data_IF_483657116746
#
_entry.id   IF_483657116746
#
_cell.length_a   1.000
_cell.length_b   1.000
_cell.length_c   1.000
_cell.angle_alpha   90.00
_cell.angle_beta   90.00
_cell.angle_gamma   90.00
#
_symmetry.space_group_name_H-M   'P 1'
#
loop_
_entity.id
_entity.type
_entity.pdbx_description
1 polymer ?
#
# COMPACT_ATOMS: atom_id res chain seq x y z
N UNK A 1 5.27 -13.13 -4.97
CA UNK A 1 4.66 -14.14 -6.13
C UNK A 1 3.60 -13.57 -6.54
N UNK A 2 3.50 -13.07 -8.27
CA UNK A 2 2.03 -12.73 -8.70
C UNK A 2 0.49 -13.10 -8.78
N UNK A 3 0.85 -14.78 -8.62
CA UNK A 3 -0.14 -15.79 -8.48
C UNK A 3 -0.71 -15.16 -6.88
N UNK A 4 -0.60 -15.67 -5.99
CA UNK A 4 -0.73 -15.49 -3.92
C UNK A 4 -1.43 -14.08 -4.28
N UNK A 5 -0.62 -12.23 -4.86
CA UNK A 5 -1.51 -11.62 -4.96
C UNK A 5 -2.12 -11.89 -5.45
N UNK A 6 -2.77 -12.17 -6.88
CA UNK A 6 -4.37 -12.37 -7.02
C UNK A 6 -5.12 -13.22 -6.84
N UNK A 7 -4.66 -13.87 -6.22
CA UNK A 7 -6.03 -14.97 -5.20
C UNK A 7 -6.24 -14.20 -3.98
N UNK A 8 -5.30 -13.41 -3.49
CA UNK A 8 -5.61 -12.53 -2.13
C UNK A 8 -6.39 -11.31 -2.62
N UNK A 9 -6.56 -10.78 -3.86
CA UNK A 9 -6.89 -9.56 -4.91
C UNK A 9 -8.20 -9.72 -4.96
N UNK A 10 -8.43 -11.08 -4.91
CA UNK A 10 -10.04 -11.69 -5.99
C UNK A 10 -10.94 -11.68 -4.85
N UNK A 11 -12.26 -10.88 -5.24
CA UNK A 11 -13.24 -11.06 -4.20
C UNK A 11 -13.98 -12.10 -4.46
N UNK A 12 -14.08 -13.18 -5.26
CA UNK A 12 -14.66 -14.35 -5.09
C UNK A 12 -14.64 -15.18 -4.03
N UNK A 13 -13.34 -15.01 -3.45
CA UNK A 13 -13.20 -16.07 -2.57
C UNK A 13 -14.00 -15.51 -1.03
N UNK A 14 -14.21 -14.10 -1.39
CA UNK A 14 -14.77 -13.43 -0.18
C UNK A 14 -16.36 -13.65 0.58
N UNK A 15 -16.96 -13.57 1.06
CA UNK A 15 -18.43 -13.40 0.84
C UNK A 15 -19.20 -11.59 0.99
N UNK A 16 -19.97 -11.76 0.51
CA UNK A 16 -20.37 -10.49 -0.51
C UNK A 16 -21.60 -10.10 0.52
N UNK A 17 -20.91 -9.17 1.90
CA UNK A 17 -21.73 -8.66 2.87
C UNK A 17 -22.14 -7.08 2.97
N UNK A 18 -22.20 -6.31 3.57
CA UNK A 18 -22.24 -5.50 3.95
C UNK A 18 -21.11 -4.23 3.98
N UNK A 19 -19.88 -4.56 4.33
CA UNK A 19 -18.73 -4.59 4.72
C UNK A 19 -17.90 -4.42 2.96
N UNK A 20 -18.04 -5.39 2.90
CA UNK A 20 -17.71 -5.57 1.28
C UNK A 20 -18.38 -4.78 0.28
N UNK A 21 -19.60 -4.50 0.32
CA UNK A 21 -20.09 -3.46 -0.13
C UNK A 21 -20.03 -2.14 -0.31
N UNK A 22 -19.78 -1.61 1.09
CA UNK A 22 -19.60 -0.25 1.43
C UNK A 22 -17.58 -0.22 1.29
N UNK A 23 -16.88 -1.07 1.28
CA UNK A 23 -15.56 -1.10 0.50
C UNK A 23 -15.46 -0.44 -0.94
N UNK A 24 -16.72 -1.37 -1.81
CA UNK A 24 -16.62 -0.88 -2.89
C UNK A 24 -17.29 0.54 -3.30
N UNK A 25 -18.14 0.39 -2.69
CA UNK A 25 -18.66 2.42 -2.55
C UNK A 25 -17.68 3.16 -2.28
N UNK A 26 -16.95 3.25 -1.18
CA UNK A 26 -16.01 3.82 -1.24
C UNK A 26 -14.62 4.58 -2.12
N UNK A 27 -14.23 3.23 -2.41
CA UNK A 27 -13.41 3.28 -4.18
C UNK A 27 -14.45 3.99 -5.49
N UNK A 28 -15.23 4.00 -5.32
CA UNK A 28 -15.86 4.77 -6.33
C UNK A 28 -16.77 3.61 -7.38
N UNK A 29 -16.47 2.23 -7.20
CA UNK A 29 -16.88 1.50 -8.28
C UNK A 29 -17.97 1.05 -8.93
N UNK A 30 -18.53 0.49 -9.90
CA UNK A 30 -19.47 0.50 -10.11
C UNK A 30 -20.34 -0.94 -9.25
N UNK A 31 -21.63 -0.89 -8.82
CA UNK A 31 -22.13 -1.76 -7.77
C UNK A 31 -23.30 -2.29 -8.52
N UNK A 32 -23.47 -3.18 -9.03
CA UNK A 32 -25.14 -4.14 -9.55
C UNK A 32 -25.83 -4.85 -8.34
N UNK A 33 -27.11 -4.34 -7.89
CA UNK A 33 -28.00 -4.84 -7.07
C UNK A 33 -27.64 -3.79 -5.88
N UNK A 34 -28.90 -4.11 -5.13
CA UNK A 34 -29.13 -3.04 -3.98
C UNK A 34 -27.77 -3.39 -2.60
N UNK A 35 -27.57 -2.51 -1.62
CA UNK A 35 -27.35 -2.85 -0.37
C UNK A 35 -27.80 -4.04 0.48
N UNK A 36 -29.13 -4.42 1.04
CA UNK A 36 -29.56 -5.07 1.09
C UNK A 36 -29.99 -6.22 0.33
N UNK A 37 -29.30 -6.64 -0.27
CA UNK A 37 -28.90 -7.88 -1.17
C UNK A 37 -27.89 -8.56 -1.19
N UNK A 38 -26.76 -7.88 -0.15
CA UNK A 38 -24.63 -8.20 0.59
C UNK A 38 -25.28 -8.72 1.97
N UNK A 39 -26.24 -9.80 1.48
CA UNK A 39 -26.36 -10.54 3.25
C UNK A 39 -25.04 -11.60 3.39
N UNK A 40 -23.97 -11.69 2.69
CA UNK A 40 -22.96 -12.63 3.38
C UNK A 40 -23.21 -13.83 2.50
N UNK A 41 -23.97 -14.09 2.34
CA UNK A 41 -24.78 -15.87 1.83
C UNK A 41 -23.68 -16.08 0.34
N UNK A 42 -23.14 -14.83 -0.58
CA UNK A 42 -23.09 -15.25 -1.63
C UNK A 42 -21.59 -14.79 -1.84
N UNK A 43 -20.67 -14.75 -3.14
CA UNK A 43 -19.57 -14.15 -3.26
C UNK A 43 -19.45 -13.22 -3.81
N UNK A 44 -18.65 -12.36 -4.41
CA UNK A 44 -18.42 -10.73 -5.42
C UNK A 44 -17.70 -11.54 -6.24
N UNK A 45 -17.93 -10.64 -7.03
CA UNK A 45 -16.86 -10.68 -8.75
C UNK A 45 -16.85 -9.28 -8.99
N UNK A 46 -15.38 -9.16 -9.45
CA UNK A 46 -14.84 -7.55 -10.24
C UNK A 46 -14.57 -8.52 -11.51
N UNK A 47 -15.64 -7.24 -12.74
CA UNK A 47 -15.27 -6.71 -14.37
C UNK A 47 -14.92 -5.91 -14.87
N UNK A 48 -14.16 -5.73 -15.74
CA UNK A 48 -13.39 -4.61 -16.39
C UNK A 48 -12.18 -4.36 -15.27
N UNK A 49 -11.66 -5.29 -14.73
CA UNK A 49 -10.40 -4.95 -14.63
C UNK A 49 -9.29 -4.86 -15.63
N UNK A 50 -9.38 -4.84 -16.74
CA UNK A 50 -8.35 -4.25 -17.59
C UNK A 50 -8.68 -4.26 -18.90
N UNK A 51 -7.79 -2.88 -19.31
CA UNK A 51 -8.44 -2.50 -20.78
C UNK A 51 -6.90 -2.74 -21.69
N UNK A 52 -7.62 -2.56 -22.99
CA UNK A 52 -6.55 -3.26 -24.03
C UNK A 52 -6.58 -4.17 -24.77
N UNK A 53 -5.55 -4.40 -25.13
CA UNK A 53 -5.48 -5.98 -26.66
C UNK A 53 -4.14 -6.46 -25.45
N UNK A 54 -3.61 -7.77 -26.16
CA UNK A 54 -2.61 -8.50 -25.04
C UNK A 54 -1.35 -7.31 -25.24
N UNK A 55 -0.48 -6.63 -25.66
CA UNK A 55 0.54 -6.13 -25.84
C UNK A 55 0.04 -4.87 -25.02
N UNK A 56 -1.10 -4.20 -24.96
CA UNK A 56 -1.65 -2.93 -24.13
C UNK A 56 -2.43 -2.94 -22.69
N UNK A 57 -2.35 -4.08 -22.69
CA UNK A 57 -3.34 -4.44 -21.26
C UNK A 57 -2.86 -3.57 -20.30
N UNK A 58 -3.86 -2.83 -19.68
CA UNK A 58 -3.16 -2.14 -18.39
C UNK A 58 -4.39 -2.35 -17.18
N UNK A 59 -4.13 -2.30 -16.06
CA UNK A 59 -5.20 -2.21 -15.04
C UNK A 59 -6.03 -0.98 -14.88
N UNK A 60 -6.94 -0.91 -14.94
CA UNK A 60 -8.09 -0.13 -14.57
C UNK A 60 -8.19 0.23 -13.01
N UNK A 61 -8.60 1.50 -12.65
CA UNK A 61 -8.88 2.17 -11.32
C UNK A 61 -10.48 1.38 -11.13
N UNK A 62 -10.52 1.46 -9.71
CA UNK A 62 -12.19 0.76 -8.98
C UNK A 62 -12.76 1.13 -9.39
N UNK A 63 -12.84 2.38 -9.77
CA UNK A 63 -14.52 3.46 -10.20
C UNK A 63 -14.49 3.06 -11.83
N UNK A 64 -13.66 2.41 -12.50
CA UNK A 64 -14.12 2.43 -13.71
C UNK A 64 -14.60 0.82 -13.73
N UNK A 65 -14.55 0.07 -12.45
CA UNK A 65 -14.61 -1.52 -12.49
C UNK A 65 -16.33 -1.91 -12.30
N UNK A 66 -16.62 -2.97 -12.69
CA UNK A 66 -18.19 -3.45 -12.22
C UNK A 66 -17.89 -4.53 -11.10
N UNK A 67 -18.82 -4.22 -10.01
CA UNK A 67 -18.96 -5.30 -9.16
C UNK A 67 -20.22 -5.70 -8.79
N UNK A 68 -20.27 -7.15 -8.73
CA UNK A 68 -21.55 -7.99 -8.74
C UNK A 68 -21.91 -8.88 -7.76
N UNK A 69 -22.91 -9.72 -7.13
CA UNK A 69 -22.78 -10.63 -6.73
C UNK A 69 -22.73 -11.90 -7.39
N UNK A 70 -22.22 -12.87 -7.02
CA UNK A 70 -22.78 -13.97 -7.57
C UNK A 70 -23.40 -14.86 -7.29
N UNK A 71 -23.85 -16.53 -7.91
CA UNK A 71 -24.89 -17.33 -7.49
C UNK A 71 -24.26 -18.29 -6.24
N UNK A 72 -22.45 -18.34 -6.10
CA UNK A 72 -22.30 -19.22 -5.31
C UNK A 72 -21.76 -18.76 -3.48
N UNK A 73 -21.64 -19.33 -2.51
CA UNK A 73 -21.05 -18.65 -1.28
C UNK A 73 -19.57 -18.25 -1.81
N UNK A 74 -19.18 -16.94 -0.62
CA UNK A 74 -18.03 -16.75 -0.49
C UNK A 74 -17.29 -17.88 0.78
N UNK A 75 -16.28 -18.10 0.75
CA UNK A 75 -15.49 -19.09 1.90
C UNK A 75 -14.85 -18.11 2.96
N UNK A 76 -14.53 -16.93 2.60
CA UNK A 76 -13.48 -16.03 3.38
C UNK A 76 -14.67 -14.72 3.98
N UNK A 77 -14.69 -14.48 5.35
CA UNK A 77 -14.88 -13.35 5.81
C UNK A 77 -14.99 -12.02 5.23
N UNK A 78 -15.38 -11.10 4.75
CA UNK A 78 -15.19 -9.93 4.57
C UNK A 78 -14.43 -9.41 4.96
N UNK A 79 -13.91 -9.26 5.90
CA UNK A 79 -13.17 -8.46 7.34
C UNK A 79 -11.91 -8.99 6.83
N UNK A 80 -11.64 -9.91 6.94
CA UNK A 80 -10.63 -10.74 6.83
C UNK A 80 -9.87 -10.59 5.02
N UNK A 81 -10.47 -10.72 4.43
CA UNK A 81 -10.32 -9.99 2.56
C UNK A 81 -9.89 -9.18 2.84
N UNK A 82 -10.87 -8.02 3.58
CA UNK A 82 -10.16 -6.28 3.50
C UNK A 82 -9.38 -6.11 4.37
N UNK A 83 -8.90 -6.55 5.40
CA UNK A 83 -7.59 -7.08 6.13
C UNK A 83 -6.31 -6.92 5.20
N UNK A 84 -6.53 -8.12 4.09
CA UNK A 84 -5.46 -8.83 3.34
C UNK A 84 -5.37 -7.62 2.48
N UNK A 85 -6.14 -6.47 1.52
CA UNK A 85 -6.39 -5.66 0.93
C UNK A 85 -5.46 -4.13 1.48
N UNK A 86 -5.56 -4.19 3.07
CA UNK A 86 -4.99 -2.85 3.57
C UNK A 86 -3.61 -3.63 3.51
N UNK A 87 -2.75 -4.82 3.32
CA UNK A 87 -1.83 -5.35 3.57
C UNK A 87 -0.84 -5.26 2.70
N UNK A 88 -1.70 -5.43 1.49
CA UNK A 88 -1.68 -5.35 0.07
C UNK A 88 -0.83 -4.49 0.02
N UNK A 89 -1.98 -3.41 0.21
CA UNK A 89 -1.64 -1.76 -0.31
C UNK A 89 -0.41 -0.90 0.66
N UNK A 90 -0.24 -1.83 1.79
CA UNK A 90 0.78 -1.26 2.55
C UNK A 90 2.16 -1.86 2.44
N UNK A 91 2.30 -2.65 1.88
CA UNK A 91 3.65 -3.60 1.12
C UNK A 91 4.01 -3.20 -0.22
N UNK A 92 2.62 -2.87 -1.13
CA UNK A 92 3.03 -1.81 -2.10
C UNK A 92 3.59 -0.57 -1.81
N UNK A 93 3.13 -0.02 -0.84
CA UNK A 93 4.00 1.72 -0.16
C UNK A 93 4.82 1.49 -0.13
N UNK A 94 5.43 0.14 0.14
CA UNK A 94 6.94 -0.46 1.06
C UNK A 94 7.67 -0.46 -0.30
N UNK A 95 6.97 -0.12 -1.12
CA UNK A 95 8.51 -1.00 -2.56
C UNK A 95 8.49 -1.76 -2.39
N UNK A 96 8.67 -3.45 -2.84
CA UNK A 96 9.22 -4.77 -2.54
C UNK A 96 10.19 -4.66 -3.96
N UNK A 97 11.79 -5.20 -3.03
CA UNK A 97 12.63 -5.05 -4.12
C UNK A 97 13.20 -6.78 -3.56
N UNK A 98 12.84 -7.63 -4.56
CA UNK A 98 13.10 -8.87 -4.55
C UNK A 98 15.08 -9.24 -5.30
N UNK A 99 15.53 -7.95 -5.33
CA UNK A 99 17.03 -8.27 -5.38
C UNK A 99 17.79 -7.63 -4.39
N UNK A 100 19.05 -9.20 -3.74
CA UNK A 100 20.04 -8.90 -2.52
C UNK A 100 20.50 -7.85 -3.19
N UNK A 101 20.40 -6.43 -2.98
CA UNK A 101 20.62 -5.51 -3.62
C UNK A 101 21.60 -5.18 -1.98
N UNK A 102 22.64 -4.93 -1.74
CA UNK A 102 23.62 -4.61 -0.39
C UNK A 102 22.84 -3.72 0.26
N UNK A 103 22.11 -4.25 1.30
CA UNK A 103 21.28 -2.99 1.72
C UNK A 103 22.00 -1.71 2.63
N UNK A 104 21.43 -0.97 1.78
CA UNK A 104 21.41 0.35 2.41
C UNK A 104 21.07 0.75 3.65
N UNK A 105 21.31 1.47 4.67
CA UNK A 105 21.25 1.68 6.04
C UNK A 105 19.89 2.16 5.99
N UNK A 106 19.08 3.22 5.62
CA UNK A 106 18.25 3.67 5.00
C UNK A 106 16.84 2.95 4.26
N UNK A 107 17.29 1.34 3.88
CA UNK A 107 16.40 0.65 2.69
C UNK A 107 15.11 0.74 3.18
N UNK A 108 14.27 1.04 2.98
CA UNK A 108 12.53 1.02 3.15
C UNK A 108 11.87 1.51 4.28
N UNK A 109 13.11 2.77 5.24
CA UNK A 109 12.63 3.09 6.35
C UNK A 109 12.30 4.63 5.25
N UNK A 110 12.88 5.58 4.14
CA UNK A 110 12.62 6.86 3.79
C UNK A 110 11.64 6.57 3.26
N UNK A 111 10.28 7.19 3.07
CA UNK A 111 9.27 7.50 2.22
C UNK A 111 9.10 9.18 1.84
N UNK A 112 8.66 9.38 0.69
CA UNK A 112 7.91 10.34 -0.27
C UNK A 112 6.22 10.61 1.01
N UNK A 113 6.74 12.13 1.31
CA UNK A 113 5.73 12.56 2.24
C UNK A 113 4.13 13.07 1.79
N UNK A 114 4.52 13.20 0.08
CA UNK A 114 3.39 13.49 -1.11
C UNK A 114 2.59 12.13 -1.31
N UNK A 115 3.08 10.83 -0.83
CA UNK A 115 1.94 9.45 -1.97
C UNK A 115 2.82 8.82 -0.82
N UNK A 116 3.67 8.53 0.12
CA UNK A 116 3.67 7.29 1.24
C UNK A 116 4.40 6.50 0.29
N UNK A 117 4.61 6.51 -0.78
CA UNK A 117 5.60 5.36 -1.28
C UNK A 117 7.05 5.31 -0.97
N UNK A 118 7.37 4.08 -0.82
CA UNK A 118 9.40 3.81 -0.92
C UNK A 118 10.63 5.37 -1.26
N UNK A 119 10.92 5.87 -0.90
CA UNK A 119 12.13 6.60 -1.33
C UNK A 119 12.87 5.32 -1.90
N UNK A 120 13.66 5.76 -3.40
CA UNK A 120 14.24 4.48 -3.80
C UNK A 120 15.84 5.26 -4.50
N UNK A 121 17.18 4.10 -4.93
CA UNK A 121 18.56 4.52 -5.93
C UNK A 121 17.41 4.25 -7.20
N UNK A 122 17.67 4.68 -7.82
CA UNK A 122 17.41 5.05 -9.56
C UNK A 122 18.72 4.70 -9.93
N UNK A 123 19.55 5.20 -9.58
CA UNK A 123 21.28 5.42 -10.56
C UNK A 123 21.95 6.05 -8.97
N UNK A 124 22.54 5.30 -8.09
CA UNK A 124 23.38 5.53 -6.89
C UNK A 124 24.37 6.70 -7.82
N UNK A 125 24.48 7.82 -6.90
CA UNK A 125 24.30 8.10 -5.49
C UNK A 125 22.95 8.45 -5.19
N UNK A 126 21.72 8.73 -6.06
CA UNK A 126 20.75 9.24 -6.02
C UNK A 126 19.64 8.69 -5.82
N UNK A 127 18.91 9.45 -4.65
CA UNK A 127 17.29 8.63 -4.65
C UNK A 127 16.16 9.87 -4.87
N UNK A 128 15.32 8.73 -5.25
CA UNK A 128 13.77 8.86 -6.06
C UNK A 128 12.93 8.76 -5.61
N UNK A 129 11.65 9.63 -5.86
CA UNK A 129 10.44 8.81 -5.18
C UNK A 129 10.16 7.80 -6.05
N UNK A 130 9.88 6.63 -5.91
CA UNK A 130 9.11 5.58 -6.35
C UNK A 130 7.98 5.71 -7.07
N UNK A 131 6.86 6.24 -6.74
CA UNK A 131 6.01 6.84 -6.53
C UNK A 131 5.99 7.39 -8.24
N UNK A 132 6.78 8.13 -8.38
CA UNK A 132 7.28 9.15 -9.71
C UNK A 132 7.75 8.48 -10.47
N UNK A 133 8.80 7.91 -10.31
CA UNK A 133 9.64 7.02 -11.28
C UNK A 133 9.20 6.13 -11.88
N UNK A 134 8.22 4.98 -10.71
CA UNK A 134 8.21 4.00 -11.66
C UNK A 134 6.26 3.89 -12.16
N UNK A 135 5.63 4.38 -11.12
CA UNK A 135 4.80 3.52 -10.66
C UNK A 135 3.65 5.51 -11.56
N UNK A 136 3.99 6.46 -11.76
CA UNK A 136 3.65 7.63 -12.47
C UNK A 136 2.76 8.71 -11.49
N UNK A 137 2.53 7.67 -10.06
CA UNK A 137 1.26 8.35 -9.43
C UNK A 137 1.82 9.47 -8.55
N UNK A 138 2.79 10.18 -8.32
CA UNK A 138 3.18 11.28 -7.49
C UNK A 138 3.67 12.29 -8.92
N UNK A 139 3.66 13.68 -8.69
CA UNK A 139 3.86 14.97 -8.89
C UNK A 139 5.65 15.67 -8.51
N UNK A 140 5.93 15.15 -7.20
CA UNK A 140 6.86 15.67 -6.62
C UNK A 140 8.57 15.19 -7.47
N UNK A 141 8.59 16.06 -7.75
CA UNK A 141 10.15 16.15 -8.24
C UNK A 141 11.41 16.00 -7.25
N UNK A 142 12.12 15.27 -6.95
CA UNK A 142 13.61 15.71 -6.30
C UNK A 142 14.31 14.63 -6.34
N UNK A 143 15.65 14.74 -6.57
CA UNK A 143 17.03 13.70 -6.19
C UNK A 143 17.79 14.26 -5.03
N UNK A 144 18.01 13.73 -4.34
CA UNK A 144 18.54 13.17 -2.90
C UNK A 144 20.17 12.74 -2.87
N UNK A 145 21.13 13.31 -2.71
CA UNK A 145 22.17 12.16 -2.74
C UNK A 145 21.99 11.51 -1.45
N UNK A 146 22.54 10.05 -1.44
CA UNK A 146 22.46 9.14 -0.73
C UNK A 146 23.63 9.63 0.46
N UNK A 147 24.31 10.08 0.37
CA UNK A 147 25.37 10.11 1.19
C UNK A 147 25.02 11.57 2.37
N UNK A 148 24.26 12.58 1.75
CA UNK A 148 24.00 14.00 2.36
C UNK A 148 22.61 13.40 3.20
N UNK A 149 21.59 12.28 2.76
CA UNK A 149 20.07 12.15 3.61
C UNK A 149 20.84 10.98 4.45
N UNK A 150 22.08 10.50 4.63
CA UNK A 150 22.80 9.52 5.60
C UNK A 150 23.00 10.14 6.68
N UNK A 151 23.80 11.38 6.39
CA UNK A 151 24.51 12.38 7.28
C UNK A 151 23.43 13.43 7.62
N UNK A 152 22.58 13.74 7.31
CA UNK A 152 21.47 14.29 7.55
C UNK A 152 20.73 13.60 8.71
N UNK A 153 20.21 12.44 8.48
CA UNK A 153 19.19 11.55 9.21
C UNK A 153 20.26 10.75 10.83
N UNK A 154 21.74 10.89 10.67
CA UNK A 154 22.69 10.14 11.69
C UNK A 154 22.47 11.27 12.57
N UNK A 155 22.70 13.05 12.23
CA UNK A 155 22.72 13.98 13.10
C UNK A 155 21.31 14.30 14.36
N UNK A 156 20.42 14.10 13.19
CA UNK A 156 19.04 14.16 13.51
C UNK A 156 18.51 13.17 14.88
N UNK A 157 18.89 11.53 14.66
CA UNK A 157 18.95 10.68 15.43
C UNK A 157 19.46 10.64 16.39
N UNK A 158 21.02 11.16 16.51
CA UNK A 158 21.84 12.08 17.82
C UNK A 158 21.27 12.85 18.72
N UNK A 159 20.29 13.84 17.74
CA UNK A 159 20.00 15.10 18.36
C UNK A 159 18.80 14.65 19.43
N UNK A 160 17.94 13.49 18.55
CA UNK A 160 16.61 12.94 19.18
C UNK A 160 16.75 11.92 20.21
N UNK A 161 18.12 11.31 20.45
CA UNK A 161 18.97 10.75 21.75
C UNK A 161 19.09 11.43 22.85
N UNK A 162 20.15 11.99 22.48
CA UNK A 162 20.59 13.00 23.24
C UNK A 162 19.47 13.89 24.14
N UNK A 163 18.39 14.38 23.60
CA UNK A 163 17.10 14.96 24.14
C UNK A 163 16.27 13.79 24.77
N UNK A 164 16.24 12.40 24.59
CA UNK A 164 15.23 11.62 24.90
C UNK A 164 16.26 10.90 26.70
N UNK A 165 17.39 11.26 26.70
CA UNK A 165 18.15 10.63 27.09
C UNK A 165 18.18 11.94 29.01
N UNK A 166 17.99 13.04 28.32
CA UNK A 166 18.18 14.03 29.18
C UNK A 166 16.35 14.43 29.92
N UNK A 167 15.33 13.93 28.76
CA UNK A 167 14.52 13.48 29.87
C UNK A 167 14.32 12.51 30.61
N UNK A 168 14.55 11.04 30.42
CA UNK A 168 15.00 10.42 31.09
C UNK A 168 15.48 10.37 32.10
N UNK A 169 16.66 11.44 32.01
CA UNK A 169 17.85 11.66 33.91
C UNK A 169 16.70 13.21 34.31
N UNK A 170 15.73 13.59 33.99
CA UNK A 170 15.04 14.59 34.20
C UNK A 170 13.84 14.01 35.04
N UNK A 171 13.30 12.46 34.71
CA UNK A 171 12.23 12.37 35.08
C UNK A 171 12.63 11.09 36.55
N UNK A 172 13.82 10.65 36.51
CA UNK A 172 14.64 9.36 37.46
C UNK A 172 14.98 11.09 38.09
N UNK A 173 15.43 12.18 38.04
CA UNK A 173 15.51 12.76 39.28
C UNK A 173 14.53 13.55 39.89
N UNK A 174 13.21 13.32 39.86
CA UNK A 174 11.68 13.87 40.43
C UNK A 174 11.29 13.14 40.90
N UNK A 175 11.91 11.26 40.58
CA UNK A 175 11.24 10.03 41.48
C UNK A 175 12.03 9.67 42.53
N UNK A 176 13.22 10.87 42.79
CA UNK A 176 14.28 10.51 43.74
C UNK A 176 13.62 11.29 45.03
#
# INVERSE_FOLDING_TARGET
NVTIARILQNPVYAQADILLYRYYISRQAKIIGTETQWDGTTSAHVIGKRVGNVNTRSYTDLSEQTVYRTNFAGVIPSELFLAAQDRLARNQQLGWTNRPHKMQELSGLVKCKRCGYAVKTNNYPTLSCWGRSTLHCCDVSFRIPFPELQKNAAEEIQTKLHTLAENMKRKMEKQL
#
